data_IF_475809311366
#
_entry.id   IF_475809311366
#
_cell.length_a   1.000
_cell.length_b   1.000
_cell.length_c   1.000
_cell.angle_alpha   90.00
_cell.angle_beta   90.00
_cell.angle_gamma   90.00
#
_symmetry.space_group_name_H-M   'P 1'
#
loop_
_entity.id
_entity.type
_entity.pdbx_description
1 polymer ?
#
# COMPACT_ATOMS: atom_id res chain seq x y z
N UNK A 1 -4.90 4.24 6.27
CA UNK A 1 -4.98 3.07 5.95
C UNK A 1 -5.03 2.22 6.76
N UNK A 2 -5.31 0.83 6.08
CA UNK A 2 -5.86 -0.70 6.46
C UNK A 2 -5.01 -1.26 6.52
N UNK A 3 -4.98 -2.17 7.93
CA UNK A 3 -4.11 -3.71 8.59
C UNK A 3 -4.75 -4.24 9.13
N UNK A 4 -4.37 -5.69 8.67
CA UNK A 4 -4.79 -6.39 9.13
C UNK A 4 -3.36 -7.79 9.38
N UNK A 5 -3.90 -8.84 10.02
CA UNK A 5 -3.44 -10.47 9.88
C UNK A 5 -3.69 -11.19 8.99
N UNK A 6 -2.26 -11.64 8.64
CA UNK A 6 -2.20 -13.23 7.29
C UNK A 6 -1.82 -13.95 7.25
N UNK A 7 -2.31 -15.31 7.00
CA UNK A 7 -1.49 -16.66 7.09
C UNK A 7 -0.33 -16.17 6.21
N UNK A 8 0.75 -16.38 6.18
CA UNK A 8 2.01 -16.25 5.03
C UNK A 8 2.22 -18.32 5.19
N UNK A 9 2.99 -18.50 4.11
CA UNK A 9 3.81 -19.70 4.52
C UNK A 9 4.51 -19.84 5.48
N UNK A 10 5.41 -19.00 6.25
CA UNK A 10 6.47 -18.82 7.50
C UNK A 10 5.83 -18.51 8.52
N UNK A 11 4.20 -18.35 8.23
CA UNK A 11 3.41 -18.01 9.72
C UNK A 11 3.14 -16.59 9.40
N UNK A 12 2.04 -16.15 10.58
CA UNK A 12 1.27 -15.25 10.44
C UNK A 12 1.90 -13.45 9.92
N UNK A 13 1.96 -12.85 9.28
CA UNK A 13 2.12 -11.51 8.52
C UNK A 13 1.09 -10.38 8.90
N UNK A 14 1.71 -9.62 9.15
CA UNK A 14 1.29 -8.09 8.69
C UNK A 14 1.00 -7.45 7.57
N UNK A 15 -0.34 -7.51 7.05
CA UNK A 15 -0.91 -6.98 5.62
C UNK A 15 -1.05 -5.51 6.09
N UNK A 16 -0.64 -4.43 5.03
CA UNK A 16 -0.81 -3.12 5.22
C UNK A 16 -1.07 -2.51 3.45
N UNK A 17 -2.35 -2.02 3.60
CA UNK A 17 -3.04 -1.43 2.67
C UNK A 17 -2.97 0.27 2.95
N UNK A 18 -2.41 1.22 2.27
CA UNK A 18 -1.46 2.91 2.59
C UNK A 18 -2.11 2.98 0.93
N UNK A 19 -3.00 3.83 0.73
CA UNK A 19 -3.67 4.89 -0.19
C UNK A 19 -2.50 5.93 -0.20
N UNK A 20 -1.90 6.48 -0.67
CA UNK A 20 -0.83 7.47 -0.90
C UNK A 20 -1.22 8.60 -2.49
N UNK A 21 -0.33 9.40 -2.21
CA UNK A 21 -0.63 10.52 -3.70
C UNK A 21 1.02 9.40 -4.26
N UNK A 22 0.72 9.78 -5.44
CA UNK A 22 1.61 9.30 -6.84
C UNK A 22 2.63 9.50 -6.11
N UNK A 23 3.26 11.09 -6.03
CA UNK A 23 4.37 11.36 -6.25
C UNK A 23 5.00 11.30 -4.84
N UNK A 24 4.90 10.64 -3.80
CA UNK A 24 5.29 10.34 -2.46
C UNK A 24 5.64 8.86 -2.61
N UNK A 25 4.96 8.02 -3.57
CA UNK A 25 5.45 6.99 -3.75
C UNK A 25 6.81 6.55 -3.40
N UNK A 26 7.92 6.80 -4.10
CA UNK A 26 9.31 6.91 -3.95
C UNK A 26 9.82 7.09 -2.28
N UNK A 27 9.31 7.85 -1.83
CA UNK A 27 9.66 8.31 -0.74
C UNK A 27 9.21 7.36 0.59
N UNK A 28 7.74 6.87 0.45
CA UNK A 28 7.28 6.02 1.00
C UNK A 28 7.66 4.42 0.81
N UNK A 29 8.14 4.37 -0.49
CA UNK A 29 8.87 3.24 -1.02
C UNK A 29 10.48 2.73 -0.03
N UNK A 30 10.60 3.86 -0.22
CA UNK A 30 12.21 4.11 0.64
C UNK A 30 12.23 3.55 2.19
N UNK A 31 11.40 4.56 2.61
CA UNK A 31 10.86 4.43 4.38
C UNK A 31 10.87 2.92 4.75
N UNK A 32 9.85 2.37 4.02
CA UNK A 32 9.49 1.21 4.11
C UNK A 32 10.86 0.05 4.02
N UNK A 33 11.26 -0.07 3.12
CA UNK A 33 12.47 -0.71 2.76
C UNK A 33 13.59 -0.57 3.64
N UNK A 34 13.82 0.92 4.54
CA UNK A 34 14.82 1.15 5.34
C UNK A 34 14.33 0.41 6.50
N UNK A 35 13.13 0.30 7.10
CA UNK A 35 13.09 -0.08 8.06
C UNK A 35 12.37 -1.59 8.29
N UNK A 36 12.04 -2.31 7.32
CA UNK A 36 11.76 -3.49 6.96
C UNK A 36 12.49 -4.28 5.62
N UNK A 37 13.61 -4.42 5.38
CA UNK A 37 14.28 -5.05 4.32
C UNK A 37 13.40 -6.20 3.55
N UNK A 38 13.07 -6.69 4.83
CA UNK A 38 12.40 -7.64 3.97
C UNK A 38 10.80 -7.93 3.60
N UNK A 39 9.96 -6.71 3.74
CA UNK A 39 8.74 -6.21 3.38
C UNK A 39 8.75 -6.51 1.31
N UNK A 40 7.40 -6.73 0.72
CA UNK A 40 7.01 -7.17 -0.21
C UNK A 40 6.23 -6.11 -0.31
N UNK A 41 6.25 -5.15 -1.53
CA UNK A 41 5.58 -3.90 -1.88
C UNK A 41 4.47 -4.16 -2.87
N UNK A 42 2.92 -4.26 -2.97
CA UNK A 42 2.63 -4.29 -4.70
C UNK A 42 1.67 -2.95 -4.13
N UNK A 43 2.08 -2.31 -5.62
CA UNK A 43 1.72 -1.57 -6.01
C UNK A 43 0.46 -1.20 -7.45
N UNK A 44 -1.03 -0.81 -6.79
CA UNK A 44 -1.94 -1.24 -7.77
C UNK A 44 -2.00 0.42 -8.33
N UNK A 45 -2.22 0.56 -9.20
CA UNK A 45 -2.77 1.55 -10.57
C UNK A 45 -4.01 1.77 -10.59
N UNK A 46 -5.07 2.51 -10.16
CA UNK A 46 -6.52 2.52 -10.51
C UNK A 46 -6.61 2.91 -11.56
N UNK A 47 -7.18 1.71 -12.40
CA UNK A 47 -7.40 1.71 -13.56
C UNK A 47 -8.80 2.48 -14.30
N UNK A 48 -9.72 2.58 -12.97
CA UNK A 48 -10.91 3.00 -13.35
C UNK A 48 -11.72 3.59 -11.68
N UNK A 49 -11.85 4.67 -11.27
CA UNK A 49 -12.65 5.74 -10.65
C UNK A 49 -14.05 5.07 -10.81
N UNK A 50 -15.00 4.13 -10.35
CA UNK A 50 -16.20 4.48 -10.30
C UNK A 50 -16.98 5.16 -8.68
N UNK A 51 -17.19 6.33 -9.25
CA UNK A 51 -17.82 6.80 -7.78
C UNK A 51 -16.34 7.65 -6.80
N UNK A 52 -17.37 9.06 -6.05
CA UNK A 52 -16.73 9.05 -4.99
C UNK A 52 -15.76 10.23 -4.83
N UNK A 53 -15.26 10.65 -3.93
CA UNK A 53 -14.67 12.21 -3.47
C UNK A 53 -13.78 12.75 -4.61
N UNK A 54 -13.44 12.50 -5.30
CA UNK A 54 -12.52 12.54 -6.69
C UNK A 54 -13.22 13.03 -7.91
N UNK A 55 -14.59 12.80 -7.97
CA UNK A 55 -15.21 13.05 -9.08
C UNK A 55 -15.90 14.80 -8.69
N UNK A 56 -15.44 15.58 -9.44
CA UNK A 56 -15.54 17.24 -9.56
C UNK A 56 -16.97 16.95 -9.76
N UNK A 57 -17.73 17.95 -9.64
CA UNK A 57 -19.05 18.66 -9.92
C UNK A 57 -18.60 18.69 -11.34
#
# INVERSE_FOLDING_TARGET
MTSWYADGQQGPRLVMKVLAKRNKENKLRHIILEKVPKAFLISYEPTHFNGGFFLKR
#
